data_IF_266524208447
#
_entry.id   IF_266524208447
#
_cell.length_a   1.000
_cell.length_b   1.000
_cell.length_c   1.000
_cell.angle_alpha   90.00
_cell.angle_beta   90.00
_cell.angle_gamma   90.00
#
_symmetry.space_group_name_H-M   'P 1'
#
loop_
_entity.id
_entity.type
_entity.pdbx_description
1 polymer ?
#
# COMPACT_ATOMS: atom_id res chain seq x y z
N UNK A 1 25.91 -6.06 -5.13
CA UNK A 1 24.50 -5.55 -5.73
C UNK A 1 23.53 -5.66 -5.14
N UNK A 2 23.03 -4.74 -4.56
CA UNK A 2 21.38 -5.05 -4.29
C UNK A 2 20.88 -5.55 -3.10
N UNK A 3 20.58 -4.82 -2.11
CA UNK A 3 19.66 -5.12 -0.79
C UNK A 3 18.39 -4.77 -0.91
N UNK A 4 17.62 -5.39 -1.17
CA UNK A 4 16.05 -4.86 -1.82
C UNK A 4 15.42 -4.19 -0.09
N UNK A 5 15.67 -2.64 0.38
CA UNK A 5 14.67 -2.51 1.04
C UNK A 5 13.41 -1.88 0.72
N UNK A 6 12.36 -2.69 0.92
CA UNK A 6 10.75 -2.79 0.13
C UNK A 6 10.17 -1.63 1.20
N UNK A 7 10.57 -0.35 0.77
CA UNK A 7 9.37 0.92 1.21
C UNK A 7 8.36 1.07 0.34
N UNK A 8 6.67 0.44 1.03
CA UNK A 8 5.87 0.28 0.52
C UNK A 8 5.60 1.93 0.42
N UNK A 9 5.41 2.37 -0.88
CA UNK A 9 4.33 3.37 -0.90
C UNK A 9 4.36 3.92 -2.59
N UNK A 10 2.86 3.45 -3.42
CA UNK A 10 2.61 3.37 -4.86
C UNK A 10 1.33 3.97 -4.68
N UNK A 11 1.22 5.36 -4.51
CA UNK A 11 0.48 6.18 -5.63
C UNK A 11 -1.34 6.47 -5.18
N UNK A 12 -1.31 7.79 -4.81
CA UNK A 12 -2.57 8.70 -4.51
C UNK A 12 -3.15 9.95 -5.09
N UNK A 13 -3.44 10.07 -6.05
CA UNK A 13 -4.12 11.25 -6.34
C UNK A 13 -5.53 11.17 -6.69
N UNK A 14 -6.38 11.74 -5.11
CA UNK A 14 -7.50 12.70 -6.05
C UNK A 14 -8.34 13.44 -4.89
N UNK A 15 -7.98 14.75 -5.39
CA UNK A 15 -9.00 15.99 -5.21
C UNK A 15 -9.38 16.24 -3.82
N UNK A 16 -8.95 17.17 -3.69
CA UNK A 16 -9.07 18.30 -2.21
C UNK A 16 -10.33 18.98 -2.51
N UNK A 17 -11.48 19.05 -2.21
CA UNK A 17 -12.86 19.47 -2.04
C UNK A 17 -12.39 20.57 -0.93
N UNK A 18 -11.66 21.26 -0.97
CA UNK A 18 -11.57 22.62 -0.05
C UNK A 18 -12.42 23.41 0.72
N UNK A 19 -13.08 23.22 2.04
CA UNK A 19 -14.35 23.71 2.81
C UNK A 19 -13.30 24.06 3.73
N UNK A 20 -13.73 25.33 3.80
CA UNK A 20 -13.43 26.48 4.69
C UNK A 20 -13.49 26.41 5.93
N UNK A 21 -12.67 25.82 6.89
CA UNK A 21 -13.23 25.44 8.06
C UNK A 21 -11.87 25.03 8.87
N UNK A 22 -10.84 25.76 9.03
CA UNK A 22 -9.93 25.51 10.49
C UNK A 22 -9.82 25.54 11.68
N UNK A 23 -11.05 23.93 12.01
CA UNK A 23 -10.78 23.47 13.53
C UNK A 23 -9.62 23.22 13.70
N UNK A 24 -8.82 23.79 15.12
CA UNK A 24 -7.63 23.64 15.67
C UNK A 24 -7.46 22.34 15.60
N UNK A 25 -7.39 21.43 14.76
CA UNK A 25 -6.60 19.90 14.65
C UNK A 25 -6.13 19.16 15.77
N UNK A 26 -5.99 18.40 16.63
CA UNK A 26 -4.66 17.94 17.75
C UNK A 26 -4.54 16.79 16.36
N UNK A 27 -3.15 16.90 16.56
CA UNK A 27 -1.89 15.96 15.85
C UNK A 27 -2.16 14.72 16.66
N UNK A 28 -1.63 14.35 17.69
CA UNK A 28 -2.32 13.65 19.04
C UNK A 28 -3.14 12.62 19.17
N UNK A 29 -3.29 11.79 18.23
CA UNK A 29 -4.58 11.09 18.35
C UNK A 29 -4.64 9.89 17.14
N UNK A 30 -5.01 8.93 16.83
CA UNK A 30 -4.99 8.14 16.54
C UNK A 30 -5.26 8.24 14.58
N UNK A 31 -4.74 8.09 13.58
CA UNK A 31 -5.12 8.76 11.89
C UNK A 31 -5.06 7.58 11.28
N UNK A 32 -6.36 6.91 10.23
CA UNK A 32 -6.49 6.03 9.84
C UNK A 32 -5.83 6.44 8.09
N UNK A 33 -4.74 6.01 7.33
CA UNK A 33 -4.30 6.30 6.44
C UNK A 33 -5.82 6.33 5.20
N UNK A 34 -5.97 7.24 4.42
CA UNK A 34 -6.97 7.10 3.52
C UNK A 34 -6.32 6.68 2.10
N UNK A 35 -6.32 5.14 1.62
CA UNK A 35 -5.73 4.96 0.30
C UNK A 35 -6.29 5.42 -1.22
N UNK A 36 -5.79 6.12 -2.03
CA UNK A 36 -5.81 6.44 -3.11
C UNK A 36 -6.46 4.86 -3.71
N UNK A 37 -7.28 4.09 -4.00
CA UNK A 37 -7.74 2.98 -4.77
C UNK A 37 -7.32 3.39 -6.46
N UNK A 38 -7.30 4.48 -7.02
CA UNK A 38 -7.52 4.94 -7.83
C UNK A 38 -6.50 4.45 -9.06
N UNK A 39 -5.26 4.47 -8.45
CA UNK A 39 -4.19 3.87 -9.18
C UNK A 39 -4.01 2.60 -9.66
N UNK A 40 -4.36 1.37 -8.22
CA UNK A 40 -4.99 0.11 -8.17
C UNK A 40 -5.68 -0.62 -8.85
N UNK A 41 -7.26 0.08 -8.99
CA UNK A 41 -8.05 -0.21 -10.22
C UNK A 41 -8.03 0.79 -11.38
N UNK A 42 -6.74 1.37 -11.47
CA UNK A 42 -6.04 1.67 -12.90
C UNK A 42 -5.34 0.50 -13.59
N UNK A 43 -4.49 -0.26 -12.63
CA UNK A 43 -3.03 -1.05 -12.77
C UNK A 43 -4.32 -2.75 -12.96
N UNK A 44 -5.30 -2.63 -12.57
CA UNK A 44 -6.27 -3.54 -12.70
C UNK A 44 -6.94 -3.85 -13.99
N UNK A 45 -7.61 -2.54 -14.15
CA UNK A 45 -8.54 -2.27 -15.38
C UNK A 45 -7.50 -2.56 -16.42
N UNK A 46 -5.95 -1.86 -16.65
CA UNK A 46 -5.01 -2.38 -17.25
C UNK A 46 -4.71 -3.63 -17.66
N UNK A 47 -4.71 -4.45 -16.61
CA UNK A 47 -4.82 -5.79 -16.62
C UNK A 47 -5.97 -6.20 -17.69
N UNK A 48 -7.13 -6.16 -17.29
CA UNK A 48 -7.98 -7.07 -17.57
C UNK A 48 -8.38 -6.73 -19.45
N UNK A 49 -7.82 -5.24 -19.40
CA UNK A 49 -7.55 -4.50 -20.97
C UNK A 49 -6.48 -5.30 -21.46
N UNK A 50 -5.40 -5.80 -21.25
CA UNK A 50 -4.55 -6.40 -21.92
C UNK A 50 -4.98 -8.29 -22.19
N UNK A 51 -5.41 -8.31 -21.26
CA UNK A 51 -6.39 -9.61 -21.67
C UNK A 51 -6.82 -9.71 -22.87
N UNK A 52 -8.40 -8.42 -23.11
CA UNK A 52 -9.21 -8.24 -23.69
C UNK A 52 -8.14 -8.03 -25.01
N UNK A 53 -7.30 -7.29 -25.37
CA UNK A 53 -6.68 -7.08 -26.73
C UNK A 53 -5.39 -8.53 -26.90
N UNK A 54 -5.15 -9.25 -26.30
CA UNK A 54 -4.89 -9.91 -26.26
C UNK A 54 -5.35 -11.26 -28.08
N UNK A 55 -4.58 -11.38 -29.21
CA UNK A 55 -4.61 -11.60 -30.03
C UNK A 55 -4.52 -12.91 -29.75
N UNK A 56 -3.48 -13.73 -29.59
CA UNK A 56 -2.65 -14.91 -29.53
C UNK A 56 -2.31 -15.40 -28.10
N UNK A 57 -2.05 -16.54 -28.05
CA UNK A 57 -1.54 -17.51 -26.64
C UNK A 57 -0.03 -16.76 -26.36
N UNK A 58 0.02 -16.08 -24.99
CA UNK A 58 1.11 -15.70 -24.34
C UNK A 58 2.52 -16.55 -24.71
N UNK A 59 3.37 -16.02 -25.28
CA UNK A 59 4.96 -16.95 -25.35
C UNK A 59 4.97 -17.99 -24.26
N UNK A 60 5.10 -17.46 -23.48
CA UNK A 60 5.01 -17.92 -21.73
C UNK A 60 4.38 -19.03 -21.81
N UNK A 61 3.10 -18.56 -22.05
CA UNK A 61 1.90 -19.91 -21.77
C UNK A 61 1.96 -21.02 -23.19
N UNK A 62 2.95 -20.46 -24.03
CA UNK A 62 3.07 -21.40 -25.18
C UNK A 62 4.06 -22.52 -24.29
N UNK A 63 5.09 -21.56 -24.07
CA UNK A 63 6.33 -22.90 -23.40
C UNK A 63 6.03 -23.43 -22.49
N UNK A 64 5.31 -23.13 -21.36
CA UNK A 64 4.81 -23.68 -20.06
C UNK A 64 3.94 -25.24 -20.77
N UNK A 65 2.81 -24.80 -21.98
CA UNK A 65 2.28 -25.54 -22.48
C UNK A 65 3.29 -27.08 -22.83
N UNK A 66 4.27 -26.58 -23.26
CA UNK A 66 5.36 -27.45 -24.33
C UNK A 66 6.30 -28.11 -22.78
N UNK A 67 6.22 -27.57 -21.91
CA UNK A 67 7.08 -28.05 -20.75
C UNK A 67 5.91 -28.64 -19.97
N UNK A 68 5.40 -28.47 -19.40
CA UNK A 68 4.04 -29.61 -18.93
C UNK A 68 3.77 -30.68 -19.72
N UNK A 69 3.66 -30.68 -21.27
CA UNK A 69 3.28 -32.05 -22.07
C UNK A 69 4.93 -32.96 -21.63
N UNK A 70 6.38 -32.24 -21.20
CA UNK A 70 7.48 -33.30 -21.35
C UNK A 70 7.74 -33.45 -19.91
N UNK A 71 6.70 -33.32 -18.79
CA UNK A 71 6.63 -33.08 -17.44
C UNK A 71 6.38 -35.46 -17.60
N UNK A 72 6.82 -35.77 -15.99
CA UNK A 72 5.99 -37.13 -15.88
C UNK A 72 4.71 -36.95 -14.90
N UNK A 73 4.16 -37.82 -15.49
CA UNK A 73 3.05 -37.48 -13.94
C UNK A 73 3.17 -37.54 -12.69
N UNK A 74 3.85 -38.17 -12.35
CA UNK A 74 4.51 -38.07 -10.85
C UNK A 74 5.15 -36.24 -10.90
N UNK A 75 5.61 -35.92 -11.19
CA UNK A 75 5.66 -34.59 -11.34
C UNK A 75 4.73 -33.32 -11.72
N UNK A 76 4.06 -33.85 -12.67
CA UNK A 76 2.62 -32.83 -13.02
C UNK A 76 1.89 -33.25 -11.48
N UNK A 77 1.70 -34.07 -10.56
CA UNK A 77 0.77 -33.82 -9.29
C UNK A 77 1.39 -33.41 -8.67
N UNK A 78 2.59 -32.52 -8.47
CA UNK A 78 3.32 -31.83 -7.67
C UNK A 78 2.63 -30.08 -7.88
N UNK A 79 2.44 -30.07 -9.47
CA UNK A 79 1.90 -28.73 -9.48
C UNK A 79 0.23 -28.57 -9.08
N UNK A 80 -0.26 -27.43 -8.82
CA UNK A 80 -1.54 -27.21 -8.11
C UNK A 80 -2.46 -27.08 -9.61
N UNK A 81 -3.49 -28.02 -8.89
CA UNK A 81 -4.45 -28.53 -10.01
C UNK A 81 -4.74 -27.37 -11.31
N UNK A 82 -5.04 -26.23 -10.72
CA UNK A 82 -5.87 -25.15 -11.30
C UNK A 82 -4.29 -24.39 -12.24
N UNK A 83 -3.48 -24.65 -11.93
CA UNK A 83 -2.30 -24.38 -12.71
C UNK A 83 -2.35 -25.42 -14.13
N UNK A 84 -2.60 -26.66 -13.25
CA UNK A 84 -2.58 -27.88 -14.80
C UNK A 84 -3.26 -27.79 -16.04
N UNK A 85 -4.83 -27.39 -15.15
CA UNK A 85 -6.11 -27.13 -16.08
C UNK A 85 -5.44 -25.79 -16.85
N UNK A 86 -5.37 -24.82 -16.00
CA UNK A 86 -5.35 -23.54 -17.42
C UNK A 86 -4.26 -24.04 -18.41
N UNK A 87 -3.31 -24.56 -18.01
CA UNK A 87 -2.13 -25.04 -19.04
C UNK A 87 -2.58 -26.12 -20.14
N UNK A 88 -3.97 -26.53 -19.63
CA UNK A 88 -4.92 -27.49 -20.61
C UNK A 88 -5.49 -26.70 -22.04
N UNK A 89 -6.17 -25.51 -21.41
CA UNK A 89 -6.92 -24.75 -22.30
C UNK A 89 -6.28 -24.60 -23.93
N UNK A 90 -7.12 -24.59 -24.74
CA UNK A 90 -6.55 -25.16 -26.68
C UNK A 90 -7.09 -23.60 -27.40
N UNK A 91 -7.96 -23.42 -26.50
CA UNK A 91 -8.53 -21.67 -27.01
C UNK A 91 -8.53 -20.35 -26.31
N UNK A 92 -8.20 -19.59 -27.34
CA UNK A 92 -7.61 -18.07 -26.89
C UNK A 92 -9.31 -18.04 -25.75
N UNK A 93 -10.06 -17.91 -25.98
CA UNK A 93 -11.44 -17.35 -25.51
C UNK A 93 -11.56 -17.69 -23.80
N UNK A 94 -11.30 -19.09 -24.26
CA UNK A 94 -11.36 -19.80 -22.89
C UNK A 94 -10.30 -19.30 -22.07
N UNK A 95 -8.80 -19.21 -22.38
CA UNK A 95 -7.97 -19.15 -21.62
C UNK A 95 -8.34 -17.16 -21.10
N UNK A 96 -8.63 -16.16 -21.98
CA UNK A 96 -9.34 -14.97 -21.53
C UNK A 96 -9.91 -15.09 -20.43
N UNK A 97 -10.99 -15.77 -20.42
CA UNK A 97 -12.79 -16.20 -19.58
C UNK A 97 -11.23 -16.47 -18.43
N UNK A 98 -10.50 -17.31 -18.21
CA UNK A 98 -9.86 -17.35 -16.84
C UNK A 98 -9.04 -17.06 -16.74
N UNK A 99 -8.51 -16.25 -17.04
CA UNK A 99 -7.54 -15.23 -16.58
C UNK A 99 -8.24 -14.38 -15.79
N UNK A 100 -9.60 -13.75 -16.24
CA UNK A 100 -10.30 -12.69 -15.84
C UNK A 100 -11.28 -13.25 -14.61
N UNK A 101 -11.59 -14.28 -14.69
CA UNK A 101 -12.61 -14.54 -13.73
C UNK A 101 -11.11 -15.02 -12.53
N UNK A 102 -9.41 -15.26 -12.66
CA UNK A 102 -9.02 -15.40 -11.69
C UNK A 102 -8.53 -13.64 -11.13
N UNK A 103 -8.35 -12.98 -12.12
CA UNK A 103 -8.06 -11.53 -11.91
C UNK A 103 -8.84 -10.87 -10.75
N UNK A 104 -10.73 -11.21 -11.39
CA UNK A 104 -11.78 -10.69 -10.70
C UNK A 104 -11.53 -11.13 -9.09
N UNK A 105 -11.44 -12.54 -8.92
CA UNK A 105 -11.74 -12.97 -7.91
C UNK A 105 -10.19 -12.78 -6.69
N UNK A 106 -9.16 -12.51 -7.11
CA UNK A 106 -8.47 -11.84 -6.56
C UNK A 106 -8.38 -10.19 -6.21
N UNK A 107 -8.85 -9.72 -7.39
CA UNK A 107 -9.17 -8.25 -6.93
C UNK A 107 -10.75 -7.70 -5.77
N UNK A 108 -11.40 -8.79 -5.60
CA UNK A 108 -12.51 -9.31 -4.60
C UNK A 108 -12.05 -9.70 -3.43
N UNK A 109 -10.66 -10.80 -3.74
CA UNK A 109 -10.41 -10.86 -1.96
C UNK A 109 -9.47 -9.73 -1.40
N UNK A 110 -8.72 -9.33 -2.30
CA UNK A 110 -7.89 -7.83 -2.23
C UNK A 110 -8.73 -6.77 -1.46
N UNK A 111 -10.05 -6.44 -2.21
CA UNK A 111 -10.73 -5.54 -1.78
C UNK A 111 -11.66 -5.76 -0.23
N UNK A 112 -11.89 -7.33 -0.24
CA UNK A 112 -12.92 -7.38 1.06
C UNK A 112 -11.41 -7.51 2.31
N UNK A 113 -10.52 -7.32 1.87
CA UNK A 113 -9.16 -7.64 3.18
C UNK A 113 -8.55 -6.19 3.15
N UNK A 114 -8.76 -5.19 2.32
CA UNK A 114 -9.05 -3.57 2.36
C UNK A 114 -10.19 -2.82 2.68
N UNK A 115 -10.93 -3.74 3.04
CA UNK A 115 -12.17 -2.71 3.23
C UNK A 115 -12.42 -3.03 4.88
N UNK A 116 -11.30 -3.94 5.39
CA UNK A 116 -11.37 -4.65 6.97
C UNK A 116 -10.15 -4.19 7.81
N UNK A 117 -9.00 -3.95 6.92
CA UNK A 117 -7.75 -3.78 7.12
C UNK A 117 -7.73 -1.75 6.88
N UNK A 118 -7.61 -1.23 8.38
CA UNK A 118 -7.21 0.05 8.70
C UNK A 118 -5.50 0.28 8.59
N UNK A 119 -5.09 0.74 8.67
CA UNK A 119 -3.45 1.03 8.55
C UNK A 119 -3.48 2.16 9.53
N UNK A 120 -3.13 2.10 10.52
CA UNK A 120 -3.08 3.34 12.31
C UNK A 120 -1.53 3.54 11.98
N UNK A 121 -1.85 5.01 12.27
CA UNK A 121 -0.72 5.70 12.80
C UNK A 121 -1.09 6.65 14.31
N UNK A 122 -0.76 5.99 15.34
CA UNK A 122 -1.46 6.73 16.68
C UNK A 122 0.19 7.37 17.26
N UNK A 123 -0.45 8.40 16.92
CA UNK A 123 0.49 9.88 17.34
C UNK A 123 0.13 10.10 18.70
N UNK A 124 0.81 9.68 19.86
CA UNK A 124 0.93 9.66 21.27
C UNK A 124 1.14 11.23 21.80
N UNK A 125 0.59 11.10 22.79
CA UNK A 125 0.87 12.74 23.65
C UNK A 125 2.21 12.69 23.90
N UNK A 126 2.77 11.61 24.51
CA UNK A 126 4.07 11.30 24.33
C UNK A 126 5.46 11.62 23.82
N UNK A 127 4.42 12.03 22.48
CA UNK A 127 5.45 12.58 21.53
C UNK A 127 5.79 11.11 20.95
N UNK A 128 5.15 9.81 20.37
CA UNK A 128 5.90 8.50 19.96
C UNK A 128 4.85 8.61 18.95
N UNK A 129 5.32 7.57 17.69
CA UNK A 129 4.50 7.23 16.38
C UNK A 129 4.55 5.91 17.11
N UNK A 130 3.23 5.58 16.97
CA UNK A 130 3.23 3.88 16.21
C UNK A 130 2.56 3.48 15.13
N UNK A 131 2.68 2.68 14.59
CA UNK A 131 2.26 1.92 13.25
C UNK A 131 1.68 0.58 13.42
N UNK A 132 0.37 0.44 13.03
CA UNK A 132 -0.55 -1.01 12.95
C UNK A 132 -1.22 -1.13 11.79
N UNK A 133 -1.94 -2.30 11.82
CA UNK A 133 -3.28 -2.75 11.25
C UNK A 133 -4.25 -2.94 12.44
N UNK A 134 -5.42 -2.70 11.62
CA UNK A 134 -6.54 -2.66 12.80
C UNK A 134 -7.02 -4.23 13.29
N UNK A 135 -6.87 -5.32 12.18
CA UNK A 135 -6.75 -6.59 12.22
C UNK A 135 -4.93 -7.30 12.74
N UNK A 136 -4.31 -6.19 13.09
CA UNK A 136 -3.28 -7.03 13.76
C UNK A 136 -2.78 -5.91 14.81
N UNK A 137 -3.25 -5.61 16.08
CA UNK A 137 -3.30 -4.92 17.06
C UNK A 137 -1.92 -4.94 17.64
N UNK A 138 -1.86 -6.48 18.04
CA UNK A 138 -0.87 -6.23 18.75
C UNK A 138 0.93 -6.31 17.85
N UNK A 139 0.66 -6.37 16.52
CA UNK A 139 1.92 -6.15 15.55
C UNK A 139 2.49 -4.82 15.65
N UNK A 140 2.25 -4.30 16.68
CA UNK A 140 2.53 -2.32 16.09
C UNK A 140 4.09 -2.81 16.32
N UNK A 141 4.33 -1.68 15.50
CA UNK A 141 5.81 -1.63 14.52
C UNK A 141 5.92 0.72 15.51
N UNK A 142 7.01 0.53 16.33
CA UNK A 142 7.43 1.66 16.85
C UNK A 142 7.95 2.16 15.79
N UNK A 143 7.50 2.97 14.59
CA UNK A 143 8.04 3.78 13.64
C UNK A 143 9.33 4.97 13.95
N UNK A 144 8.88 5.48 15.11
CA UNK A 144 9.28 6.84 15.40
C UNK A 144 10.13 6.82 17.36
N UNK A 145 10.98 7.06 17.12
CA UNK A 145 11.65 7.13 18.75
C UNK A 145 10.68 8.58 19.35
N UNK A 146 10.44 9.42 18.37
CA UNK A 146 9.75 11.02 18.81
C UNK A 146 9.54 11.67 17.53
N UNK A 147 8.18 12.22 17.77
CA UNK A 147 7.68 12.74 16.59
C UNK A 147 7.41 14.55 17.96
N UNK A 148 7.32 15.71 16.51
CA UNK A 148 6.56 17.03 17.71
C UNK A 148 6.38 17.71 16.11
N UNK A 149 4.91 18.27 16.29
CA UNK A 149 4.12 19.11 15.48
C UNK A 149 4.66 20.48 16.20
N UNK A 150 4.77 21.26 14.48
CA UNK A 150 4.46 22.63 14.37
C UNK A 150 3.31 23.55 14.20
N UNK A 151 2.17 23.32 14.37
CA UNK A 151 0.89 23.32 13.57
C UNK A 151 1.06 24.74 13.35
N UNK A 152 1.44 25.91 14.08
CA UNK A 152 1.48 27.29 13.32
C UNK A 152 2.30 27.01 11.73
N UNK A 153 3.77 26.66 12.03
CA UNK A 153 4.58 26.56 10.59
C UNK A 153 4.20 25.42 9.89
N UNK A 154 3.29 24.88 9.90
CA UNK A 154 2.37 23.46 9.45
C UNK A 154 3.62 22.53 9.08
N UNK A 155 4.13 22.00 10.45
CA UNK A 155 5.44 21.45 10.19
C UNK A 155 5.22 20.36 11.22
N UNK A 156 5.48 19.12 10.71
CA UNK A 156 5.47 17.72 11.92
C UNK A 156 6.88 17.35 11.10
N UNK A 157 7.74 17.00 12.11
CA UNK A 157 9.45 16.39 12.58
C UNK A 157 9.10 14.86 12.82
N UNK A 158 9.36 14.03 12.49
CA UNK A 158 9.40 12.77 12.73
C UNK A 158 10.92 11.98 12.63
N UNK A 159 11.19 11.32 14.62
CA UNK A 159 12.77 11.33 14.06
C UNK A 159 12.50 9.86 14.39
N UNK A 160 12.87 9.07 13.24
CA UNK A 160 13.06 7.98 12.47
C UNK A 160 13.56 6.91 13.98
N UNK A 161 13.09 5.66 13.89
CA UNK A 161 13.67 4.71 15.10
C UNK A 161 14.32 3.79 14.26
N UNK A 162 15.94 4.41 15.06
CA UNK A 162 17.39 3.53 14.42
C UNK A 162 17.32 2.18 14.45
N UNK A 163 16.34 1.33 15.96
CA UNK A 163 16.07 -0.14 15.32
C UNK A 163 15.26 -0.86 14.36
N UNK A 164 14.75 -0.10 13.80
CA UNK A 164 13.96 -0.74 12.61
C UNK A 164 15.03 -0.32 11.15
N UNK A 165 15.64 0.50 11.26
CA UNK A 165 16.65 0.93 10.70
C UNK A 165 18.24 0.32 10.10
N UNK A 166 18.11 -0.67 10.08
CA UNK A 166 19.26 -1.92 9.89
C UNK A 166 20.08 -1.63 8.42
N UNK A 167 21.26 -0.68 9.48
CA UNK A 167 21.96 -0.55 9.07
C UNK A 167 22.70 0.40 7.91
N UNK A 168 23.73 1.86 8.80
CA UNK A 168 23.87 2.80 7.79
C UNK A 168 22.95 4.36 8.72
N UNK A 169 24.36 5.10 9.34
CA UNK A 169 24.16 6.21 9.27
C UNK A 169 22.37 7.23 9.39
N UNK A 170 21.88 6.64 9.61
CA UNK A 170 20.94 7.49 9.98
C UNK A 170 20.61 7.75 11.21
N UNK A 171 21.88 8.51 12.14
CA UNK A 171 21.81 8.81 13.70
C UNK A 171 21.13 10.03 13.77
N UNK A 172 20.77 11.12 12.34
CA UNK A 172 19.68 12.10 13.03
C UNK A 172 18.97 12.81 12.09
N UNK A 173 18.04 11.71 10.54
CA UNK A 173 17.55 11.75 9.85
C UNK A 173 15.98 12.48 10.64
N UNK A 174 15.56 13.72 10.86
CA UNK A 174 14.37 13.99 11.25
C UNK A 174 13.70 13.77 9.14
N UNK A 175 12.89 13.20 9.17
CA UNK A 175 11.71 13.21 8.06
C UNK A 175 10.65 14.42 8.61
N UNK A 176 10.82 15.44 7.78
CA UNK A 176 9.81 16.79 7.99
C UNK A 176 8.64 16.21 6.93
N UNK A 177 7.77 16.60 7.63
CA UNK A 177 6.24 16.55 6.84
C UNK A 177 5.88 18.42 6.98
N UNK A 178 5.19 18.84 5.79
CA UNK A 178 4.51 19.54 5.63
C UNK A 178 3.14 19.11 5.69
N UNK A 179 2.41 19.87 6.48
CA UNK A 179 1.22 19.30 7.30
C UNK A 179 -0.18 20.78 5.90
N UNK A 180 -0.54 19.95 5.35
CA UNK A 180 -1.01 20.50 4.02
C UNK A 180 -2.15 21.02 4.64
N UNK A 181 -3.09 19.55 5.44
CA UNK A 181 -4.33 20.29 5.75
C UNK A 181 -4.36 19.75 7.63
N UNK A 182 -5.10 20.43 8.19
CA UNK A 182 -5.08 19.48 10.03
C UNK A 182 -6.44 20.23 10.23
N UNK A 183 -7.69 19.21 10.68
CA UNK A 183 -8.65 19.41 11.10
C UNK A 183 -9.29 18.33 12.72
N UNK A 184 -10.73 18.17 12.80
CA UNK A 184 -10.41 17.35 13.94
C UNK A 184 -10.59 15.76 13.42
N UNK A 185 -11.18 16.03 12.38
CA UNK A 185 -11.48 14.37 11.31
C UNK A 185 -10.18 14.64 10.27
N UNK A 186 -9.66 15.51 9.67
CA UNK A 186 -8.68 14.65 8.14
C UNK A 186 -7.55 15.88 8.63
N UNK A 187 -6.21 14.95 8.28
CA UNK A 187 -5.19 15.75 8.27
C UNK A 187 -4.73 14.49 7.17
N UNK A 188 -3.36 15.76 6.75
CA UNK A 188 -2.88 15.56 5.19
C UNK A 188 -1.40 16.09 5.08
N UNK A 189 -0.22 15.16 4.98
CA UNK A 189 0.63 15.00 4.74
C UNK A 189 1.81 14.93 3.97
N UNK A 190 2.72 15.71 3.27
CA UNK A 190 3.70 15.84 2.46
C UNK A 190 5.24 15.79 2.98
N UNK A 191 6.15 15.38 2.38
CA UNK A 191 6.94 14.63 2.57
C UNK A 191 7.84 16.51 2.12
N UNK A 192 8.32 16.61 3.02
CA UNK A 192 9.28 18.16 2.49
C UNK A 192 10.84 17.55 1.86
N UNK A 193 10.19 18.04 0.03
CA UNK A 193 11.82 17.44 -0.48
C UNK A 193 13.08 17.93 -0.15
N UNK A 194 13.06 18.78 1.06
CA UNK A 194 14.58 18.97 1.52
C UNK A 194 14.65 18.08 2.79
N UNK A 195 14.36 17.26 3.32
CA UNK A 195 13.98 16.40 4.40
C UNK A 195 15.66 15.47 4.10
N UNK A 196 15.87 15.21 5.09
CA UNK A 196 17.01 14.50 5.15
C UNK A 196 16.12 13.08 4.89
N UNK A 197 17.35 11.77 4.42
CA UNK A 197 17.01 10.88 4.41
C UNK A 197 15.92 10.07 3.26
N UNK A 198 15.62 11.35 2.85
CA UNK A 198 14.27 11.31 1.81
C UNK A 198 15.41 11.13 0.07
N UNK A 199 15.81 10.36 -0.57
CA UNK A 199 16.37 10.45 -1.75
C UNK A 199 15.24 9.51 -2.68
N UNK A 200 14.74 10.61 -3.39
CA UNK A 200 13.26 9.80 -4.40
C UNK A 200 12.38 10.99 -5.29
N UNK A 201 11.85 10.91 -6.26
CA UNK A 201 11.22 11.75 -6.83
C UNK A 201 9.69 12.15 -5.86
N UNK A 202 9.16 13.37 -5.79
CA UNK A 202 8.35 14.05 -5.64
C UNK A 202 7.28 13.16 -4.55
N UNK A 203 7.32 12.84 -3.08
CA UNK A 203 6.44 11.85 -2.90
C UNK A 203 4.78 12.97 -2.73
N UNK A 204 4.04 11.51 -3.32
CA UNK A 204 2.49 12.66 -3.14
C UNK A 204 2.01 12.62 -1.76
N UNK A 205 1.25 13.81 -1.37
CA UNK A 205 0.59 13.39 -0.15
C UNK A 205 -0.44 12.59 0.28
N UNK A 206 0.41 12.35 1.80
CA UNK A 206 -0.92 11.10 2.48
C UNK A 206 -1.90 12.10 3.24
N UNK A 207 -3.08 11.16 2.85
CA UNK A 207 -4.70 11.74 3.58
C UNK A 207 -4.31 10.19 4.90
N UNK A 208 -5.42 11.35 6.15
CA UNK A 208 -5.74 10.32 7.03
C UNK A 208 -6.78 10.74 7.44
N UNK A 209 -7.72 10.27 7.99
CA UNK A 209 -8.66 10.15 9.01
C UNK A 209 -8.49 10.32 10.51
N UNK A 210 -9.62 10.63 11.40
CA UNK A 210 -9.85 10.38 12.15
C UNK A 210 -10.44 8.74 12.69
N UNK A 211 -9.33 7.80 12.89
CA UNK A 211 -9.42 6.72 13.50
C UNK A 211 -10.62 6.90 14.57
N UNK A 212 -11.91 5.62 14.29
CA UNK A 212 -12.74 5.70 15.43
C UNK A 212 -12.98 4.34 15.72
N UNK A 213 -12.17 4.08 16.84
CA UNK A 213 -12.22 2.62 17.37
C UNK A 213 -13.85 1.58 17.32
N UNK A 214 -14.17 0.94 16.69
CA UNK A 214 -15.00 0.06 16.50
C UNK A 214 -15.35 -0.30 18.29
N UNK A 215 -16.48 0.19 19.03
CA UNK A 215 -17.00 0.28 20.29
C UNK A 215 -17.42 -1.90 19.73
N UNK A 216 -16.29 -2.72 20.43
CA UNK A 216 -17.27 -4.53 20.60
C UNK A 216 -18.48 -3.89 21.31
N UNK A 217 -19.67 -3.98 20.21
CA UNK A 217 -20.60 -4.43 21.29
C UNK A 217 -20.92 -5.91 22.02
#
# INVERSE_FOLDING_TARGET
MRKTIIVIGLLGVASLTACKGGGSGNISQKWEVVYDNTARDSAFNAQIKGVDTMTAFPPDFIDMKAELAKMKPDSISTLPPEVVEMLKIEDLATLKAKIKENLMEGKKQQDSLEAKRAVIYDFQKNGVLKMYASDMPDQMVDTSTKYTADVKAKKLFLFANQAVVKGGEMANDTITFDILHLSGDSLSLKVDPKSKGVSGPSMKPMAFRLYKEEKKK
#
